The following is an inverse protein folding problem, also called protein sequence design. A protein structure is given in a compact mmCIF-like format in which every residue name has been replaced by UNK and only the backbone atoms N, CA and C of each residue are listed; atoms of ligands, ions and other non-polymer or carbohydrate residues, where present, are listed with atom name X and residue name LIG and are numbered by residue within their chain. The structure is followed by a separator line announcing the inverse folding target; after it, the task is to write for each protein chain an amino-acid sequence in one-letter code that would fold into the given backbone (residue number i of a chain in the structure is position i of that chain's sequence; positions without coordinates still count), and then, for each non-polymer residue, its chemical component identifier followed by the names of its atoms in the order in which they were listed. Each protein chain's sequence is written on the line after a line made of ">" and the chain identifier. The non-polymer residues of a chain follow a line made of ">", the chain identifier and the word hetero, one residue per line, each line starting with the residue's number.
data_IF_854285125494
#
_entry.id   IF_854285125494
#
_cell.length_a   1.000
_cell.length_b   1.000
_cell.length_c   1.000
_cell.angle_alpha   90.00
_cell.angle_beta   90.00
_cell.angle_gamma   90.00
#
_symmetry.space_group_name_H-M   'P 1'
#
loop_
_entity.id
_entity.type
_entity.pdbx_description
1 polymer ?
#
# COMPACT_ATOMS: atom_id res chain seq x y z
N UNK A 1 -14.38 6.23 1.90
CA UNK A 1 -13.34 6.12 1.85
C UNK A 1 -12.40 7.12 3.19
N UNK A 2 -11.91 6.44 4.00
CA UNK A 2 -11.40 6.63 5.43
C UNK A 2 -10.09 7.66 5.41
N UNK A 3 -10.06 8.70 5.71
CA UNK A 3 -8.77 8.99 6.33
C UNK A 3 -7.95 9.43 7.71
N UNK A 4 -6.44 9.32 7.89
CA UNK A 4 -6.15 9.50 9.29
C UNK A 4 -6.38 8.28 10.35
N UNK A 5 -6.55 7.15 9.57
CA UNK A 5 -6.40 5.73 10.46
C UNK A 5 -5.24 5.53 10.99
N UNK A 6 -4.81 5.77 12.06
CA UNK A 6 -3.50 5.26 13.14
C UNK A 6 -3.99 4.14 13.71
N UNK A 7 -5.24 3.55 13.83
CA UNK A 7 -5.27 2.22 14.97
C UNK A 7 -5.96 1.40 13.98
N UNK A 8 -5.55 0.30 14.79
CA UNK A 8 -6.26 -1.21 14.57
C UNK A 8 -8.02 -1.28 14.76
N UNK A 9 -8.40 -0.82 16.06
CA UNK A 9 -9.84 -0.79 16.26
C UNK A 9 -10.32 0.75 15.29
N UNK A 10 -9.49 1.50 14.87
CA UNK A 10 -10.02 2.57 13.80
C UNK A 10 -10.65 2.02 12.59
N UNK A 11 -9.88 0.82 11.91
CA UNK A 11 -9.61 0.22 10.94
C UNK A 11 -10.87 -0.78 11.44
N UNK A 12 -11.40 -1.05 12.39
CA UNK A 12 -12.70 -2.46 12.69
C UNK A 12 -13.18 -1.76 12.94
N UNK A 13 -13.54 -0.84 13.49
CA UNK A 13 -14.94 0.44 13.50
C UNK A 13 -15.83 0.73 11.50
N UNK A 14 -14.46 1.16 10.62
CA UNK A 14 -14.32 1.65 9.19
C UNK A 14 -15.25 0.53 8.17
N UNK A 15 -14.73 -0.54 9.02
CA UNK A 15 -14.84 -1.94 8.13
C UNK A 15 -16.48 -2.31 8.39
N UNK A 16 -16.68 -2.36 9.35
CA UNK A 16 -18.16 -2.87 10.15
C UNK A 16 -19.23 -1.49 9.61
N UNK A 17 -18.54 -0.60 9.03
CA UNK A 17 -19.38 0.41 8.44
C UNK A 17 -19.60 0.59 6.78
N UNK A 18 -18.64 -0.48 6.17
CA UNK A 18 -18.61 -0.70 4.83
C UNK A 18 -18.03 0.17 4.30
N UNK A 19 -16.60 0.62 4.83
CA UNK A 19 -15.97 1.73 4.56
C UNK A 19 -14.82 1.11 3.94
N UNK A 20 -14.79 1.11 2.75
CA UNK A 20 -13.82 -0.40 1.69
C UNK A 20 -12.27 0.59 1.70
N UNK A 21 -11.98 1.74 1.79
CA UNK A 21 -10.60 2.19 1.55
C UNK A 21 -10.19 3.28 2.28
N UNK A 22 -9.09 2.89 3.15
CA UNK A 22 -8.88 3.51 4.37
C UNK A 22 -6.78 4.22 4.14
N UNK A 23 -7.02 5.13 4.43
CA UNK A 23 -5.70 6.02 4.45
C UNK A 23 -4.81 6.43 5.72
N UNK A 24 -4.13 6.28 6.43
CA UNK A 24 -3.33 6.95 7.40
C UNK A 24 -2.04 5.92 8.17
N UNK A 25 -1.43 6.60 9.16
CA UNK A 25 -0.30 6.10 9.54
C UNK A 25 -0.13 4.70 9.83
N UNK A 26 -1.34 3.89 10.25
CA UNK A 26 -1.52 2.91 10.69
C UNK A 26 -1.24 2.18 9.23
N UNK A 27 -1.32 2.30 8.20
CA UNK A 27 -0.71 1.35 7.05
C UNK A 27 0.78 1.82 6.45
N UNK A 28 0.76 3.45 6.17
CA UNK A 28 1.99 3.97 5.94
C UNK A 28 2.11 5.29 6.56
N UNK A 29 3.82 6.19 7.22
CA UNK A 29 4.03 7.05 7.45
C UNK A 29 4.02 7.91 5.72
N UNK A 30 3.47 9.43 5.84
CA UNK A 30 3.97 9.92 4.98
C UNK A 30 5.79 9.85 4.62
N UNK A 31 5.68 9.41 3.32
CA UNK A 31 7.58 9.39 3.46
C UNK A 31 8.31 10.34 1.78
N UNK A 32 9.18 10.51 1.59
CA UNK A 32 9.48 10.57 0.26
C UNK A 32 9.53 9.76 -0.97
N UNK A 33 9.54 10.66 -2.10
CA UNK A 33 9.66 9.17 -3.38
C UNK A 33 10.64 8.27 -3.45
N UNK A 34 11.78 8.42 -3.08
CA UNK A 34 12.98 7.54 -2.50
C UNK A 34 12.47 6.47 -1.88
N UNK A 35 12.08 6.86 -0.50
CA UNK A 35 11.72 5.89 0.28
C UNK A 35 10.69 5.17 0.01
N UNK A 36 9.47 5.18 -0.92
CA UNK A 36 8.22 4.83 -1.33
C UNK A 36 8.70 4.02 -2.28
N UNK A 37 9.48 4.31 -3.44
CA UNK A 37 10.40 3.12 -3.92
C UNK A 37 11.02 1.78 -3.16
N UNK A 38 11.54 2.38 -2.34
CA UNK A 38 11.82 1.16 -1.19
C UNK A 38 11.01 0.63 -0.64
N UNK A 39 9.94 1.34 -0.07
CA UNK A 39 8.54 0.79 0.50
C UNK A 39 7.85 -0.76 -0.18
N UNK A 40 7.66 0.00 -1.61
CA UNK A 40 7.14 -0.14 -2.59
C UNK A 40 7.86 -1.95 -3.24
N UNK A 41 9.41 -1.93 -3.44
CA UNK A 41 9.65 -2.67 -3.53
C UNK A 41 10.03 -3.93 -2.36
N UNK A 42 10.09 -3.42 -1.26
CA UNK A 42 10.02 -4.39 -0.18
C UNK A 42 8.71 -5.19 0.19
N UNK A 43 7.46 -4.63 -0.27
CA UNK A 43 6.36 -4.95 -0.22
C UNK A 43 6.05 -6.00 -1.10
N UNK A 44 6.65 -5.78 -2.15
CA UNK A 44 6.29 -6.80 -3.40
C UNK A 44 7.23 -7.97 -3.40
N UNK A 45 8.33 -8.29 -2.03
CA UNK A 45 8.78 -9.51 -2.03
C UNK A 45 7.92 -10.58 -1.63
N UNK A 46 7.07 -10.12 -1.04
CA UNK A 46 6.01 -11.40 -1.11
C UNK A 46 4.81 -11.77 -1.94
N UNK A 47 4.78 -10.52 -3.03
CA UNK A 47 4.14 -10.87 -4.16
C UNK A 47 5.00 -11.46 -5.44
N UNK A 48 5.39 -12.23 -5.43
CA UNK A 48 6.20 -12.97 -6.48
C UNK A 48 5.48 -13.35 -8.04
N UNK A 49 5.87 -13.61 -9.06
CA UNK A 49 6.16 -12.31 -10.08
C UNK A 49 6.27 -12.63 -10.97
N UNK A 50 5.71 -11.10 -11.77
CA UNK A 50 5.01 -10.72 -13.02
C UNK A 50 6.21 -10.36 -13.50
N UNK A 51 7.16 -10.80 -14.30
CA UNK A 51 8.22 -9.98 -15.16
C UNK A 51 7.72 -10.43 -16.63
N UNK A 52 7.18 -8.85 -16.94
CA UNK A 52 7.37 -8.64 -18.44
C UNK A 52 8.69 -8.86 -19.08
N UNK A 53 8.68 -9.68 -19.78
CA UNK A 53 9.77 -9.65 -20.92
C UNK A 53 9.60 -8.00 -21.84
N UNK A 54 10.47 -7.28 -21.87
CA UNK A 54 10.58 -6.58 -23.18
C UNK A 54 11.35 -7.34 -23.88
N UNK A 55 10.91 -7.66 -25.24
CA UNK A 55 11.35 -8.14 -26.41
C UNK A 55 11.09 -6.66 -27.07
N UNK A 56 12.50 -6.49 -27.62
CA UNK A 56 12.78 -4.72 -28.39
C UNK A 56 12.88 -6.20 -29.63
N UNK A 57 12.41 -5.93 -30.26
CA UNK A 57 12.56 -6.28 -31.82
C UNK A 57 12.67 -5.02 -32.77
N UNK A 58 13.85 -5.25 -33.30
CA UNK A 58 14.25 -4.15 -34.05
C UNK A 58 14.18 -5.04 -35.63
#
# INVERSE_FOLDING_TARGET
>A
MAEGVETAEQVAWLQQRGVQYCQGWHFAKAMPPQEFMLWLANERTCLSPYQPHYQAEI
#
